data_IF_715666672273
#
_entry.id   IF_715666672273
#
_cell.length_a   1.000
_cell.length_b   1.000
_cell.length_c   1.000
_cell.angle_alpha   90.00
_cell.angle_beta   90.00
_cell.angle_gamma   90.00
#
_symmetry.space_group_name_H-M   'P 1'
#
loop_
_entity.id
_entity.type
_entity.pdbx_description
1 polymer ?
#
# COMPACT_ATOMS: atom_id res chain seq x y z
N UNK A 1 16.66 21.11 -9.62
CA UNK A 1 16.60 19.64 -9.83
C UNK A 1 16.62 18.12 -8.85
N UNK A 2 16.93 18.63 -8.04
CA UNK A 2 16.78 17.74 -6.93
C UNK A 2 15.09 17.01 -6.64
N UNK A 3 14.15 18.13 -6.58
CA UNK A 3 13.03 18.38 -5.86
C UNK A 3 12.31 17.15 -6.49
N UNK A 4 12.21 17.62 -7.84
CA UNK A 4 11.20 16.48 -8.60
C UNK A 4 11.66 14.76 -8.72
N UNK A 5 12.73 14.56 -8.28
CA UNK A 5 13.71 12.96 -7.93
C UNK A 5 12.99 12.71 -6.78
N UNK A 6 13.17 13.19 -5.91
CA UNK A 6 12.44 13.08 -4.44
C UNK A 6 10.39 12.45 -4.56
N UNK A 7 10.29 13.42 -5.29
CA UNK A 7 8.61 12.78 -5.62
C UNK A 7 8.66 11.87 -6.25
N UNK A 8 9.42 11.25 -7.32
CA UNK A 8 9.36 10.23 -8.12
C UNK A 8 9.65 8.94 -7.40
N UNK A 9 10.69 9.35 -6.60
CA UNK A 9 11.02 7.74 -5.65
C UNK A 9 9.90 7.57 -4.85
N UNK A 10 9.09 8.58 -3.76
CA UNK A 10 7.98 8.07 -2.73
C UNK A 10 7.26 7.69 -3.63
N UNK A 11 6.53 7.91 -4.57
CA UNK A 11 5.73 7.35 -5.27
C UNK A 11 6.07 5.66 -5.80
N UNK A 12 7.08 5.15 -6.56
CA UNK A 12 7.68 3.90 -6.81
C UNK A 12 7.54 3.44 -5.26
N UNK A 13 7.73 3.91 -4.37
CA UNK A 13 8.39 3.06 -2.89
C UNK A 13 6.82 2.52 -2.58
N UNK A 14 5.62 3.51 -2.50
CA UNK A 14 4.57 3.40 -2.45
C UNK A 14 3.86 2.17 -3.30
N UNK A 15 4.21 2.50 -4.56
CA UNK A 15 3.56 1.12 -5.05
C UNK A 15 4.69 -0.44 -4.80
N UNK A 16 5.72 -0.09 -4.51
CA UNK A 16 6.51 -1.18 -4.52
C UNK A 16 5.86 -2.14 -2.77
N UNK A 17 5.84 -1.16 -1.69
CA UNK A 17 5.39 -1.33 -0.66
C UNK A 17 3.80 -1.85 -0.48
N UNK A 18 3.04 -0.99 -1.84
CA UNK A 18 1.75 -1.75 -1.38
C UNK A 18 1.42 -2.88 -2.26
N UNK A 19 2.23 -3.77 -3.22
CA UNK A 19 2.61 -4.63 -3.91
C UNK A 19 2.86 -5.77 -2.90
N UNK A 20 4.00 -5.23 -2.41
CA UNK A 20 4.59 -6.45 -1.15
C UNK A 20 3.30 -6.64 -0.11
N UNK A 21 2.73 -5.63 0.27
CA UNK A 21 1.95 -5.68 1.67
C UNK A 21 0.40 -6.88 0.79
N UNK A 22 0.15 -6.65 -0.10
CA UNK A 22 -1.12 -6.74 -0.98
C UNK A 22 -0.70 -8.66 -0.91
N UNK A 23 0.34 -9.01 -1.46
CA UNK A 23 1.00 -10.16 -1.89
C UNK A 23 1.22 -11.40 -0.55
N UNK A 24 1.74 -10.54 0.52
CA UNK A 24 2.00 -10.98 1.71
C UNK A 24 0.68 -11.16 2.37
N UNK A 25 -0.38 -10.70 2.29
CA UNK A 25 -1.77 -11.00 2.71
C UNK A 25 -2.22 -12.34 1.84
N UNK A 26 -2.01 -12.17 0.43
CA UNK A 26 -3.00 -13.14 -0.36
C UNK A 26 -2.06 -14.57 -0.03
N UNK A 27 -0.87 -14.13 0.03
CA UNK A 27 -0.13 -15.63 0.85
C UNK A 27 -0.74 -15.77 1.63
N UNK A 28 -1.01 -15.55 2.90
CA UNK A 28 -1.46 -16.00 3.89
C UNK A 28 -2.96 -16.36 3.66
N UNK A 29 -3.62 -15.92 3.19
CA UNK A 29 -5.54 -16.10 3.06
C UNK A 29 -4.83 -17.87 2.29
N UNK A 30 -4.20 -17.86 1.58
CA UNK A 30 -3.98 -18.95 0.34
C UNK A 30 -3.29 -20.01 1.43
N UNK A 31 -2.61 -19.94 2.21
CA UNK A 31 -1.86 -20.41 3.19
C UNK A 31 -2.65 -21.06 4.33
N UNK A 32 -3.78 -20.18 4.65
CA UNK A 32 -5.03 -20.40 5.74
C UNK A 32 -5.99 -21.38 5.22
N UNK A 33 -6.63 -21.15 3.85
CA UNK A 33 -7.31 -22.16 3.25
C UNK A 33 -6.95 -23.62 2.55
N UNK A 34 -5.72 -23.46 2.46
CA UNK A 34 -4.81 -25.13 2.47
C UNK A 34 -5.18 -25.62 3.65
N UNK A 35 -5.34 -25.03 5.13
CA UNK A 35 -5.41 -25.59 6.15
C UNK A 35 -6.80 -26.02 6.75
N UNK A 36 -7.84 -25.06 6.00
CA UNK A 36 -8.69 -24.87 7.33
C UNK A 36 -9.78 -25.38 5.83
N UNK A 37 -9.65 -25.23 4.73
CA UNK A 37 -10.59 -25.55 3.33
C UNK A 37 -11.71 -24.13 3.51
N UNK A 38 -11.30 -23.51 4.82
CA UNK A 38 -12.87 -22.77 5.09
C UNK A 38 -12.42 -21.32 3.75
N UNK A 39 -13.74 -21.11 2.39
CA UNK A 39 -13.68 -20.31 1.77
C UNK A 39 -14.10 -18.93 2.08
N UNK A 40 -14.95 -18.90 3.45
CA UNK A 40 -15.25 -17.92 4.21
C UNK A 40 -14.11 -17.21 4.75
N UNK A 41 -12.94 -17.37 5.40
CA UNK A 41 -11.99 -17.08 5.80
C UNK A 41 -11.25 -16.66 4.93
N UNK A 42 -10.73 -17.06 3.53
CA UNK A 42 -10.12 -16.90 2.21
C UNK A 42 -10.40 -15.79 2.04
N UNK A 43 -11.93 -15.43 1.43
CA UNK A 43 -12.22 -14.11 1.48
C UNK A 43 -12.19 -12.68 2.11
N UNK A 44 -12.36 -13.20 3.97
CA UNK A 44 -12.14 -12.35 4.39
C UNK A 44 -10.47 -11.64 4.44
N UNK A 45 -9.09 -12.49 4.07
CA UNK A 45 -8.19 -12.25 3.52
C UNK A 45 -7.80 -11.26 2.45
N UNK A 46 -8.82 -11.85 1.77
CA UNK A 46 -8.75 -11.07 0.49
C UNK A 46 -9.03 -9.34 0.80
N UNK A 47 -10.43 -9.70 1.11
CA UNK A 47 -10.76 -8.45 1.69
C UNK A 47 -9.58 -7.17 2.25
N UNK A 48 -9.17 -8.00 3.42
CA UNK A 48 -8.27 -7.57 3.66
C UNK A 48 -6.91 -7.01 2.95
N UNK A 49 -6.24 -7.74 2.24
CA UNK A 49 -5.37 -7.76 0.86
C UNK A 49 -6.08 -6.06 0.30
N UNK A 50 -7.44 -6.10 -0.02
CA UNK A 50 -7.77 -4.79 -0.25
C UNK A 50 -7.92 -3.82 0.29
N UNK A 51 -8.15 -3.45 1.49
CA UNK A 51 -7.99 -3.08 2.49
C UNK A 51 -6.51 -2.27 2.39
N UNK A 52 -5.80 -3.20 2.49
CA UNK A 52 -4.13 -3.15 3.11
C UNK A 52 -3.75 -2.15 1.82
N UNK A 53 -4.05 -2.60 0.71
CA UNK A 53 -3.69 -1.97 -0.44
C UNK A 53 -4.24 -0.16 -0.48
N UNK A 54 -5.64 -0.17 -0.02
CA UNK A 54 -5.70 1.10 0.07
C UNK A 54 -5.45 1.83 0.94
N UNK A 55 -5.16 1.40 1.46
CA UNK A 55 -4.67 2.67 3.17
C UNK A 55 -3.32 2.50 3.10
N UNK A 56 -2.33 2.08 2.28
CA UNK A 56 -1.05 2.31 1.93
C UNK A 56 -1.14 3.40 0.94
N UNK A 57 -1.86 3.15 -0.14
CA UNK A 57 -2.17 4.43 -0.98
C UNK A 57 -2.51 5.74 -0.60
N UNK A 58 -3.39 5.66 0.22
CA UNK A 58 -3.99 6.78 1.22
C UNK A 58 -3.00 7.16 1.96
N UNK A 59 -2.05 6.52 3.04
CA UNK A 59 -1.07 7.09 3.52
C UNK A 59 0.11 7.88 2.84
N UNK A 60 0.60 7.41 1.57
CA UNK A 60 1.68 8.16 0.68
C UNK A 60 0.94 9.27 -0.15
N UNK A 61 -0.65 9.48 -0.16
CA UNK A 61 -1.31 10.11 -0.84
C UNK A 61 -1.57 11.51 0.18
N UNK A 62 -1.41 11.03 1.52
CA UNK A 62 -1.47 12.22 2.65
C UNK A 62 -0.39 12.64 2.91
N UNK A 63 0.88 11.82 2.82
CA UNK A 63 2.48 12.23 2.43
C UNK A 63 2.58 13.24 1.90
N UNK A 64 2.14 12.65 0.00
CA UNK A 64 2.42 13.78 -0.87
C UNK A 64 1.56 15.22 -0.56
N UNK A 65 0.79 15.01 -0.22
CA UNK A 65 0.00 16.31 -0.02
C UNK A 65 0.54 17.18 0.93
N UNK A 66 0.94 16.41 1.81
CA UNK A 66 1.75 17.00 3.71
C UNK A 66 3.23 18.08 2.77
N UNK A 67 3.64 17.28 2.15
CA UNK A 67 5.53 17.61 1.34
C UNK A 67 4.61 19.02 0.29
N UNK A 68 3.77 18.57 -0.53
CA UNK A 68 3.35 19.67 -1.27
C UNK A 68 2.72 20.69 -0.33
N UNK A 69 2.42 20.79 0.65
CA UNK A 69 1.79 21.70 1.36
C UNK A 69 3.28 22.80 1.89
N UNK A 70 4.13 21.89 2.51
CA UNK A 70 5.68 22.69 2.96
C UNK A 70 6.23 23.07 1.84
N UNK A 71 6.30 22.16 0.93
CA UNK A 71 7.14 23.02 -0.47
C UNK A 71 6.65 24.16 -1.32
N UNK A 72 5.14 24.71 -1.25
CA UNK A 72 4.57 25.92 -1.07
C UNK A 72 4.85 27.16 -0.24
N UNK A 73 5.62 26.82 0.73
CA UNK A 73 5.20 27.80 1.88
C UNK A 73 7.00 28.16 1.90
N UNK A 74 7.88 27.45 1.16
CA UNK A 74 9.13 28.00 1.07
C UNK A 74 9.42 28.46 -0.09
N UNK A 75 7.76 28.94 -0.70
CA UNK A 75 8.42 29.82 -2.22
C UNK A 75 7.58 30.82 -1.99
#
# INVERSE_FOLDING_TARGET
MAEVEDKHKLHVLSRVVGVALSAFFAAVGIAGYQRTQDVMQLLLFLGLAFVAFLLVKLLFMGIGRLLDQLDQTSK
#
